data_IF_590330009122
#
_entry.id   IF_590330009122
#
_cell.length_a   1.000
_cell.length_b   1.000
_cell.length_c   1.000
_cell.angle_alpha   90.00
_cell.angle_beta   90.00
_cell.angle_gamma   90.00
#
_symmetry.space_group_name_H-M   'P 1'
#
loop_
_entity.id
_entity.type
_entity.pdbx_description
1 polymer ?
#
# COMPACT_ATOMS: atom_id res chain seq x y z
N UNK A 1 -5.53 28.58 -9.55
CA UNK A 1 -5.36 27.79 -8.22
C UNK A 1 -4.39 28.33 -7.48
N UNK A 2 -4.46 27.93 -6.12
CA UNK A 2 -3.48 28.45 -5.20
C UNK A 2 -3.22 27.58 -4.98
N UNK A 3 -1.87 27.36 -4.38
CA UNK A 3 -1.01 26.38 -3.87
C UNK A 3 -1.39 25.66 -2.52
N UNK A 4 -2.79 25.89 -2.03
CA UNK A 4 -3.17 24.91 -0.99
C UNK A 4 -4.09 24.14 -1.57
N UNK A 5 -5.12 24.47 -2.99
CA UNK A 5 -5.92 23.89 -2.94
C UNK A 5 -5.05 22.61 -4.29
N UNK A 6 -3.99 23.07 -4.45
CA UNK A 6 -3.03 21.62 -5.15
C UNK A 6 -2.80 20.70 -4.49
N UNK A 7 -2.55 21.39 -3.17
CA UNK A 7 -1.84 20.32 -1.62
C UNK A 7 -3.41 19.43 -1.86
N UNK A 8 -4.37 20.15 -1.53
CA UNK A 8 -5.55 19.45 -1.51
C UNK A 8 -5.97 18.16 -2.05
N UNK A 9 -6.16 19.02 -3.47
CA UNK A 9 -6.05 17.85 -4.45
C UNK A 9 -5.26 16.36 -4.62
N UNK A 10 -3.65 16.57 -3.98
CA UNK A 10 -3.03 15.32 -3.91
C UNK A 10 -3.51 14.98 -2.26
N UNK A 11 -4.86 15.37 -1.44
CA UNK A 11 -4.93 14.77 -0.48
C UNK A 11 -6.14 14.11 -1.04
N UNK A 12 -6.35 14.06 -2.74
CA UNK A 12 -7.98 13.61 -2.84
C UNK A 12 -8.19 11.70 -2.30
N UNK A 13 -9.64 11.31 -2.11
CA UNK A 13 -9.14 10.02 -1.25
C UNK A 13 -8.79 8.71 -2.21
N UNK A 14 -8.28 8.80 -3.76
CA UNK A 14 -7.84 7.85 -4.40
C UNK A 14 -7.08 7.10 -4.29
N UNK A 15 -5.54 7.22 -3.61
CA UNK A 15 -4.64 6.46 -2.62
C UNK A 15 -5.51 5.54 -1.35
N UNK A 16 -6.13 6.68 -0.77
CA UNK A 16 -7.12 5.93 0.27
C UNK A 16 -8.04 4.80 -0.16
N UNK A 17 -8.75 5.06 -1.27
CA UNK A 17 -9.47 3.96 -1.65
C UNK A 17 -8.53 3.27 -2.64
N UNK A 18 -7.41 2.87 -2.95
CA UNK A 18 -6.78 1.84 -3.77
C UNK A 18 -5.93 0.83 -2.32
N UNK A 19 -5.89 1.71 -0.93
CA UNK A 19 -5.16 1.27 -0.15
C UNK A 19 -6.04 0.53 0.99
N UNK A 20 -7.76 0.77 0.24
CA UNK A 20 -8.77 -0.38 1.25
C UNK A 20 -8.34 -1.07 0.22
N UNK A 21 -8.65 -1.31 -1.32
CA UNK A 21 -8.74 -2.17 -2.03
C UNK A 21 -7.47 -3.20 -1.73
N UNK A 22 -6.34 -2.69 -1.80
CA UNK A 22 -4.92 -3.69 -1.23
C UNK A 22 -5.04 -4.30 0.05
N UNK A 23 -5.52 -2.99 1.05
CA UNK A 23 -5.86 -4.10 2.31
C UNK A 23 -7.31 -5.51 2.30
N UNK A 24 -8.26 -5.02 1.60
CA UNK A 24 -9.06 -6.30 1.06
C UNK A 24 -8.64 -7.67 0.32
N UNK A 25 -7.60 -6.88 -0.76
CA UNK A 25 -6.72 -7.92 -1.02
C UNK A 25 -5.98 -8.81 -0.57
N UNK A 26 -5.09 -8.52 0.07
CA UNK A 26 -4.26 -8.91 1.59
C UNK A 26 -5.46 -9.75 2.82
N UNK A 27 -6.06 -9.07 2.68
CA UNK A 27 -7.19 -10.05 3.75
C UNK A 27 -7.48 -11.02 3.17
N UNK A 28 -7.75 -11.01 1.80
CA UNK A 28 -8.59 -12.01 0.80
C UNK A 28 -7.73 -13.02 1.02
N UNK A 29 -6.43 -12.81 0.35
CA UNK A 29 -5.27 -14.23 0.55
C UNK A 29 -5.13 -14.51 1.61
N UNK A 30 -4.94 -14.12 2.88
CA UNK A 30 -5.13 -14.49 4.15
C UNK A 30 -5.98 -16.11 4.28
N UNK A 31 -6.95 -15.88 3.54
CA UNK A 31 -7.98 -16.97 3.62
C UNK A 31 -6.94 -18.37 3.01
N UNK A 32 -6.34 -18.20 2.81
CA UNK A 32 -5.87 -19.74 2.10
C UNK A 32 -5.05 -20.08 2.94
N UNK A 33 -5.12 -19.77 4.52
CA UNK A 33 -4.76 -19.74 5.92
C UNK A 33 -5.34 -20.83 6.45
N UNK A 34 -6.62 -20.66 6.53
CA UNK A 34 -8.02 -21.28 6.92
C UNK A 34 -8.57 -22.12 5.85
N UNK A 35 -7.99 -22.10 4.53
CA UNK A 35 -7.95 -23.73 3.90
C UNK A 35 -7.03 -24.58 3.60
N UNK A 36 -5.72 -24.52 4.68
CA UNK A 36 -4.91 -25.69 4.65
C UNK A 36 -3.52 -25.25 4.80
N UNK A 37 -3.28 -23.93 3.99
CA UNK A 37 -1.63 -23.34 3.97
C UNK A 37 -0.85 -23.26 5.28
N UNK A 38 -0.09 -23.89 5.71
CA UNK A 38 0.54 -23.72 6.80
C UNK A 38 1.30 -22.56 6.96
N UNK A 39 1.70 -21.73 7.98
CA UNK A 39 2.27 -20.22 8.12
C UNK A 39 4.00 -20.98 7.67
N UNK A 40 4.18 -22.00 8.43
CA UNK A 40 5.21 -21.72 8.53
C UNK A 40 5.89 -22.52 7.28
N UNK A 41 5.13 -22.96 6.05
CA UNK A 41 5.47 -23.39 4.74
C UNK A 41 5.42 -22.19 3.90
N UNK A 42 4.64 -21.08 4.25
CA UNK A 42 3.98 -19.72 3.60
C UNK A 42 6.03 -19.06 3.19
N UNK A 43 5.73 -18.68 2.14
CA UNK A 43 7.61 -18.71 1.64
C UNK A 43 7.59 -16.91 2.37
N UNK A 44 8.93 -16.94 2.57
CA UNK A 44 9.33 -15.72 3.34
C UNK A 44 9.24 -14.69 2.97
N UNK A 45 9.56 -14.43 1.07
CA UNK A 45 9.41 -13.23 0.47
C UNK A 45 7.76 -12.62 0.13
N UNK A 46 6.83 -13.47 0.33
CA UNK A 46 5.48 -12.82 0.75
C UNK A 46 5.50 -12.75 1.90
N UNK A 47 5.60 -13.30 2.85
CA UNK A 47 5.60 -12.47 4.63
C UNK A 47 6.00 -11.15 4.03
N UNK A 48 7.37 -10.70 4.20
CA UNK A 48 8.07 -9.79 3.38
C UNK A 48 7.60 -8.80 3.21
N UNK A 49 6.82 -9.07 1.90
CA UNK A 49 6.37 -8.05 1.18
C UNK A 49 4.81 -7.97 1.61
N UNK A 50 4.24 -8.62 2.16
CA UNK A 50 2.96 -8.05 2.98
C UNK A 50 2.67 -7.49 3.96
N UNK A 51 4.06 -7.29 5.01
CA UNK A 51 4.44 -6.73 6.24
C UNK A 51 4.80 -5.47 5.19
N UNK A 52 5.45 -5.20 4.45
CA UNK A 52 6.05 -3.77 3.30
C UNK A 52 4.67 -3.34 2.94
N UNK A 53 3.80 -3.84 2.17
CA UNK A 53 2.35 -3.22 1.89
C UNK A 53 1.15 -2.95 2.70
N UNK A 54 1.19 -3.51 4.01
CA UNK A 54 0.80 -2.88 5.25
C UNK A 54 1.07 -2.25 5.72
N UNK A 55 2.36 -1.15 5.93
CA UNK A 55 2.85 -0.60 6.22
C UNK A 55 2.80 0.90 5.82
N UNK A 56 2.97 0.82 4.09
CA UNK A 56 2.27 1.77 2.95
C UNK A 56 0.66 1.65 3.30
N UNK A 57 -0.13 1.10 3.00
CA UNK A 57 -1.72 1.28 3.73
C UNK A 57 -1.80 1.78 4.43
N UNK A 58 -1.02 1.58 5.72
CA UNK A 58 -1.12 2.40 6.83
C UNK A 58 -0.84 3.64 6.49
N UNK A 59 -0.09 4.14 5.73
CA UNK A 59 0.69 5.35 6.39
C UNK A 59 -0.11 6.25 4.61
N UNK A 60 -0.88 5.47 3.39
CA UNK A 60 -1.67 6.37 2.63
C UNK A 60 -3.02 6.41 3.31
N UNK A 61 -3.69 5.89 4.13
CA UNK A 61 -5.23 5.42 4.92
C UNK A 61 -4.53 7.21 6.00
N UNK A 62 -3.61 6.60 6.94
CA UNK A 62 -3.33 7.93 7.81
C UNK A 62 -3.55 9.30 6.87
N UNK A 63 -3.18 9.73 5.74
CA UNK A 63 -3.44 11.02 4.77
C UNK A 63 -4.25 11.75 4.92
N UNK A 64 -5.67 10.74 5.04
CA UNK A 64 -6.89 11.17 5.93
C UNK A 64 -7.34 12.43 6.46
N UNK A 65 -6.33 11.83 7.39
CA UNK A 65 -6.57 13.52 8.56
C UNK A 65 -5.26 13.91 8.04
N UNK A 66 -5.57 15.73 8.23
CA UNK A 66 -4.45 16.77 7.60
C UNK A 66 -3.44 16.71 8.66
N UNK A 67 -2.28 16.53 8.73
CA UNK A 67 -1.40 16.66 9.74
C UNK A 67 -0.69 18.32 9.82
N UNK A 68 -0.69 18.76 8.85
CA UNK A 68 -0.03 20.21 8.90
C UNK A 68 -1.36 21.32 8.33
N UNK A 69 -1.29 22.18 9.29
CA UNK A 69 -1.85 23.35 9.09
C UNK A 69 -1.43 24.14 8.12
N UNK A 70 -1.45 24.47 7.21
CA UNK A 70 -0.25 25.59 6.31
C UNK A 70 -0.72 26.63 6.29
N UNK A 71 -2.06 27.38 7.17
CA UNK A 71 -2.37 28.60 7.54
C UNK A 71 -1.68 29.54 8.54
N UNK A 72 -0.94 28.62 9.45
CA UNK A 72 0.29 29.50 10.10
C UNK A 72 1.59 29.62 8.93
N UNK A 73 2.05 30.68 9.77
CA UNK A 73 3.08 31.20 8.75
C UNK A 73 4.41 30.80 8.79
N UNK A 74 4.46 29.68 9.82
CA UNK A 74 6.16 28.68 10.51
C UNK A 74 5.42 27.55 9.69
N UNK A 75 4.23 27.07 9.27
CA UNK A 75 3.90 25.76 8.48
C UNK A 75 4.28 25.81 7.33
N UNK A 76 4.50 27.04 6.20
CA UNK A 76 4.72 27.43 4.94
C UNK A 76 6.13 27.06 4.13
N UNK A 77 7.18 26.67 5.08
CA UNK A 77 8.64 26.52 5.33
C UNK A 77 8.39 24.78 4.67
N UNK A 78 7.57 24.23 5.36
CA UNK A 78 7.24 22.70 4.94
C UNK A 78 6.69 22.37 4.14
N UNK A 79 5.70 23.32 3.63
CA UNK A 79 4.77 22.60 2.57
C UNK A 79 5.23 22.35 0.96
N UNK A 80 6.59 22.29 0.59
CA UNK A 80 7.01 21.68 -0.30
C UNK A 80 7.80 20.27 0.40
N UNK A 81 8.06 20.33 1.15
CA UNK A 81 8.29 18.75 2.11
C UNK A 81 6.87 17.72 2.28
N UNK A 82 5.89 18.47 2.40
CA UNK A 82 4.83 17.40 2.63
C UNK A 82 4.32 17.07 1.05
N UNK A 83 4.21 17.97 0.00
CA UNK A 83 3.50 17.68 -1.22
C UNK A 83 4.48 16.49 -2.04
N UNK A 84 5.63 16.80 -1.47
CA UNK A 84 6.73 15.50 -1.82
C UNK A 84 6.26 14.43 -1.16
N UNK A 85 6.02 14.17 0.32
CA UNK A 85 5.81 13.20 0.63
C UNK A 85 4.29 12.31 0.37
N UNK A 86 3.12 13.47 0.27
CA UNK A 86 1.74 12.78 -0.83
C UNK A 86 2.54 12.20 -1.84
N UNK A 87 2.92 13.00 -2.61
CA UNK A 87 3.27 12.26 -4.60
C UNK A 87 3.79 10.94 -4.15
N UNK A 88 4.97 10.98 -2.77
CA UNK A 88 5.29 9.50 -3.35
C UNK A 88 4.70 8.31 -2.26
N UNK A 89 4.59 8.99 -1.47
CA UNK A 89 3.13 7.57 -1.24
C UNK A 89 1.91 7.15 -2.20
N UNK A 90 1.55 8.46 -2.40
CA UNK A 90 0.34 8.42 -3.75
C UNK A 90 0.77 7.26 -5.22
N UNK A 91 2.01 7.77 -5.42
CA UNK A 91 2.65 6.58 -6.26
C UNK A 91 2.87 5.55 -5.62
N UNK A 92 3.33 4.75 -4.19
CA UNK A 92 3.34 3.71 -3.71
C UNK A 92 2.39 2.85 -3.93
N UNK A 93 1.47 3.51 -3.45
CA UNK A 93 0.24 3.01 -3.13
C UNK A 93 -0.50 2.35 -4.17
N UNK A 94 -0.21 3.30 -5.84
CA UNK A 94 -0.48 2.70 -6.79
C UNK A 94 -0.11 1.10 -7.23
N UNK A 95 1.37 1.51 -7.13
CA UNK A 95 2.24 0.09 -7.06
C UNK A 95 2.09 -1.12 -5.85
N UNK A 96 1.52 -0.96 -4.87
CA UNK A 96 1.14 -1.51 -3.74
C UNK A 96 -0.38 -2.19 -4.37
N UNK A 97 -0.92 -1.55 -4.84
CA UNK A 97 -2.73 -2.28 -5.28
C UNK A 97 -2.03 -3.32 -6.02
N UNK A 98 -1.16 -3.27 -7.59
CA UNK A 98 -0.86 -4.03 -8.40
C UNK A 98 0.01 -5.34 -8.05
N UNK A 99 0.97 -4.76 -6.73
CA UNK A 99 1.38 -6.14 -5.73
C UNK A 99 0.54 -6.77 -4.92
N UNK A 100 -0.66 -6.15 -4.56
CA UNK A 100 -1.36 -6.97 -3.87
C UNK A 100 -2.18 -7.86 -4.55
N UNK A 101 -2.60 -7.52 -5.90
CA UNK A 101 -2.85 -8.83 -6.91
C UNK A 101 -2.13 -9.58 -7.45
N UNK A 102 -1.24 -9.40 -7.68
CA UNK A 102 0.07 -10.31 -7.83
C UNK A 102 0.08 -11.36 -6.44
N UNK A 103 0.04 -11.07 -5.74
CA UNK A 103 0.76 -11.60 -4.34
C UNK A 103 -0.84 -12.69 -3.83
N UNK A 104 -2.12 -12.05 -4.67
CA UNK A 104 -2.97 -13.07 -4.59
C UNK A 104 -2.77 -14.37 -5.21
N UNK A 105 -2.03 -14.05 -6.50
CA UNK A 105 -2.10 -15.03 -7.08
C UNK A 105 -0.75 -15.73 -6.82
N UNK A 106 0.00 -15.61 -5.84
CA UNK A 106 0.78 -16.14 -5.63
C UNK A 106 1.07 -17.30 -4.41
N UNK A 107 -0.17 -16.31 -3.16
CA UNK A 107 -0.74 -17.16 -2.18
C UNK A 107 -1.49 -18.79 -2.83
N UNK A 108 -2.43 -18.18 -3.52
CA UNK A 108 -2.88 -19.36 -4.18
C UNK A 108 -2.25 -20.21 -4.97
N UNK A 109 -0.81 -20.25 -5.38
CA UNK A 109 -0.21 -20.89 -5.93
C UNK A 109 0.48 -21.57 -5.07
N UNK A 110 0.61 -20.83 -4.14
CA UNK A 110 1.67 -22.27 -2.68
C UNK A 110 0.77 -22.71 -2.28
N UNK A 111 -0.66 -22.53 -1.74
CA UNK A 111 -1.56 -23.17 -1.13
C UNK A 111 -1.45 -24.56 -2.11
N UNK A 112 -1.36 -24.70 -3.48
CA UNK A 112 -1.95 -25.53 -4.46
C UNK A 112 -0.61 -26.54 -4.30
N UNK A 113 0.81 -25.96 -3.51
CA UNK A 113 1.53 -26.76 -3.89
C UNK A 113 3.19 -26.30 -4.84
N UNK A 114 3.07 -25.12 -5.86
CA UNK A 114 3.61 -24.55 -6.70
C UNK A 114 4.46 -23.50 -6.18
N UNK A 115 5.66 -23.68 -6.22
CA UNK A 115 6.58 -22.49 -6.11
C UNK A 115 6.88 -21.17 -7.29
N UNK A 116 6.72 -20.43 -7.19
CA UNK A 116 6.56 -19.64 -7.95
C UNK A 116 7.75 -18.50 -7.98
N UNK A 117 8.55 -18.54 -7.21
CA UNK A 117 9.90 -17.40 -6.82
C UNK A 117 10.27 -16.92 -7.53
N UNK A 118 10.73 -17.66 -8.80
CA UNK A 118 11.30 -17.01 -10.10
C UNK A 118 10.50 -15.99 -11.06
N UNK A 119 9.31 -16.35 -10.95
CA UNK A 119 8.29 -15.53 -11.19
C UNK A 119 7.79 -14.04 -10.97
N UNK A 120 7.63 -14.46 -9.28
CA UNK A 120 7.67 -13.72 -8.30
C UNK A 120 8.80 -12.25 -8.75
N UNK A 121 10.15 -12.80 -8.82
CA UNK A 121 11.43 -11.92 -9.19
C UNK A 121 10.99 -11.40 -10.58
N UNK A 122 10.14 -11.49 -11.31
CA UNK A 122 10.02 -10.83 -12.49
C UNK A 122 8.97 -9.92 -12.82
N UNK A 123 8.04 -9.86 -11.58
CA UNK A 123 7.13 -8.69 -11.30
C UNK A 123 7.08 -7.87 -10.74
#
# INVERSE_FOLDING_TARGET
MTTKENIDTLRKPGAQALSLISLFLILFSCLTFFFGLDYERFPNYLKITTIIELIIIVISLLQWIRFIDFEKESAQKYKKIYARFLVVINVLTTITVVFALCNLYYFAAVQNHYDLFNYWLMG
#
